data_IF_809095243402
#
_entry.id   IF_809095243402
#
_cell.length_a   1.000
_cell.length_b   1.000
_cell.length_c   1.000
_cell.angle_alpha   90.00
_cell.angle_beta   90.00
_cell.angle_gamma   90.00
#
_symmetry.space_group_name_H-M   'P 1'
#
loop_
_entity.id
_entity.type
_entity.pdbx_description
1 polymer ?
#
# COMPACT_ATOMS: atom_id res chain seq x y z
N UNK A 1 -22.23 5.30 6.59
CA UNK A 1 -20.93 4.38 6.82
C UNK A 1 -20.88 4.15 8.04
N UNK A 2 -20.69 2.41 7.80
CA UNK A 2 -21.12 1.59 8.11
C UNK A 2 -19.59 1.56 10.13
N UNK A 3 -20.20 1.40 11.12
CA UNK A 3 -19.67 0.93 12.18
C UNK A 3 -18.15 0.90 12.41
N UNK A 4 -18.03 0.14 11.16
CA UNK A 4 -16.38 -0.68 11.46
C UNK A 4 -15.75 0.25 10.59
N UNK A 5 -16.02 1.35 9.75
CA UNK A 5 -15.48 2.27 8.85
C UNK A 5 -15.32 3.13 9.86
N UNK A 6 -15.58 3.98 10.89
CA UNK A 6 -15.42 4.76 11.61
C UNK A 6 -14.79 4.32 12.90
N UNK A 7 -14.50 3.33 13.23
CA UNK A 7 -13.50 2.01 14.10
C UNK A 7 -12.26 2.29 13.47
N UNK A 8 -11.71 1.79 11.77
CA UNK A 8 -10.85 1.78 11.50
C UNK A 8 -10.45 3.14 11.25
N UNK A 9 -11.16 4.71 10.99
CA UNK A 9 -10.82 5.76 10.89
C UNK A 9 -10.50 6.31 12.79
N UNK A 10 -11.09 5.97 13.52
CA UNK A 10 -10.53 6.27 15.02
C UNK A 10 -9.47 5.72 15.43
N UNK A 11 -8.92 4.27 15.13
CA UNK A 11 -8.11 3.51 15.12
C UNK A 11 -6.63 4.36 14.67
N UNK A 12 -6.69 4.70 13.14
CA UNK A 12 -5.94 5.59 12.20
C UNK A 12 -5.36 7.01 13.24
N UNK A 13 -6.48 7.94 13.75
CA UNK A 13 -6.06 8.92 14.29
C UNK A 13 -5.65 9.00 15.50
N UNK A 14 -5.83 7.75 16.17
CA UNK A 14 -5.47 7.06 17.27
C UNK A 14 -4.40 7.10 17.35
N UNK A 15 -3.67 6.01 16.31
CA UNK A 15 -2.14 6.39 16.21
C UNK A 15 -1.07 7.24 15.70
N UNK A 16 -2.20 7.92 14.53
CA UNK A 16 -1.45 9.45 14.54
C UNK A 16 -1.27 10.19 15.95
N UNK A 17 -2.15 10.49 16.98
CA UNK A 17 -2.05 11.17 18.31
C UNK A 17 -0.93 10.26 18.95
N UNK A 18 -0.81 9.27 18.48
CA UNK A 18 0.01 8.17 19.66
C UNK A 18 1.35 8.36 19.12
N UNK A 19 1.77 8.61 17.91
CA UNK A 19 3.36 9.05 17.12
C UNK A 19 3.37 7.46 16.48
N UNK A 20 2.84 6.17 16.95
CA UNK A 20 3.16 5.05 16.29
C UNK A 20 1.99 4.67 16.14
N UNK A 21 2.08 2.74 15.34
CA UNK A 21 1.54 2.40 15.46
C UNK A 21 1.52 1.11 16.50
N UNK A 22 0.29 1.22 17.29
CA UNK A 22 0.10 0.11 18.58
C UNK A 22 0.00 -1.26 18.02
N UNK A 23 1.06 -1.95 18.58
CA UNK A 23 1.35 -3.27 17.63
C UNK A 23 1.48 -4.43 18.92
N UNK A 24 2.50 -3.86 19.93
CA UNK A 24 2.65 -4.59 20.92
C UNK A 24 1.85 -4.19 22.42
N UNK A 25 2.37 -5.44 23.69
CA UNK A 25 0.91 -5.12 24.45
C UNK A 25 2.16 -4.06 25.31
N UNK A 26 3.38 -3.92 25.67
CA UNK A 26 3.77 -2.19 26.14
C UNK A 26 3.12 -1.07 25.09
N UNK A 27 3.13 -1.27 24.40
CA UNK A 27 1.93 -0.12 23.43
C UNK A 27 0.45 -0.18 23.73
N UNK A 28 0.18 -1.04 24.41
CA UNK A 28 -1.73 -1.32 24.74
C UNK A 28 -1.20 -0.86 26.04
N UNK A 29 -0.42 -0.66 26.91
CA UNK A 29 -0.10 -0.23 28.31
C UNK A 29 0.27 0.89 28.56
N UNK A 30 0.87 1.74 27.59
CA UNK A 30 1.13 3.20 27.35
C UNK A 30 -0.07 3.82 27.16
N UNK A 31 -0.70 2.98 26.20
CA UNK A 31 -1.99 3.86 25.19
C UNK A 31 -3.12 3.75 26.25
N UNK A 32 -3.35 2.30 27.17
CA UNK A 32 -4.69 2.39 28.48
C UNK A 32 -4.11 3.38 29.23
N UNK A 33 -2.64 3.99 29.69
CA UNK A 33 -2.45 4.86 30.62
C UNK A 33 -2.66 6.04 30.00
N UNK A 34 -2.39 6.51 28.93
CA UNK A 34 -2.97 8.00 28.56
C UNK A 34 -4.66 7.93 28.15
N UNK A 35 -5.39 7.41 27.81
CA UNK A 35 -6.64 6.87 27.40
C UNK A 35 -7.48 6.69 28.96
N UNK A 36 -6.93 6.34 29.36
CA UNK A 36 -7.27 5.49 31.15
C UNK A 36 -8.72 4.69 30.27
N UNK A 37 -8.19 4.06 29.55
CA UNK A 37 -8.84 2.60 29.42
C UNK A 37 -7.93 1.20 29.66
N UNK A 38 -8.95 0.09 29.69
CA UNK A 38 -7.99 -1.38 30.06
C UNK A 38 -7.63 -1.67 29.07
N UNK A 39 -6.49 -2.09 28.91
CA UNK A 39 -5.41 -2.76 28.03
C UNK A 39 -6.54 -3.70 27.47
N UNK A 40 -7.41 -4.53 27.74
CA UNK A 40 -7.99 -5.14 27.35
C UNK A 40 -9.70 -4.67 26.46
N UNK A 41 -9.89 -3.52 26.77
CA UNK A 41 -10.61 -2.66 26.00
C UNK A 41 -10.12 -2.14 25.08
N UNK A 42 -8.98 -1.68 24.49
CA UNK A 42 -7.59 -1.32 24.08
C UNK A 42 -7.79 -2.48 22.48
N UNK A 43 -7.40 -3.89 23.38
CA UNK A 43 -7.05 -5.00 22.25
C UNK A 43 -8.36 -5.36 21.28
N UNK A 44 -9.72 -5.18 22.33
CA UNK A 44 -10.88 -5.27 21.45
C UNK A 44 -10.30 -4.09 20.43
N UNK A 45 -10.64 -2.71 20.66
CA UNK A 45 -10.80 -1.88 19.99
C UNK A 45 -9.80 -1.59 18.75
N UNK A 46 -8.60 -2.70 18.84
CA UNK A 46 -8.01 -3.08 17.72
C UNK A 46 -8.41 -3.81 17.03
N UNK A 47 -9.03 -4.77 17.17
CA UNK A 47 -9.67 -6.42 16.75
C UNK A 47 -8.59 -7.69 17.09
N UNK A 48 -7.93 -6.99 18.44
CA UNK A 48 -6.71 -8.01 19.02
C UNK A 48 -7.76 -9.48 19.88
N UNK A 49 -8.60 -9.28 19.92
CA UNK A 49 -9.56 -9.91 20.60
C UNK A 49 -10.79 -9.23 20.32
N UNK A 50 -12.45 -10.41 20.75
CA UNK A 50 -13.56 -10.10 20.53
C UNK A 50 -14.21 -9.59 19.19
N UNK A 51 -13.58 -9.63 18.39
CA UNK A 51 -13.90 -8.64 16.93
C UNK A 51 -15.47 -8.44 16.56
N UNK A 52 -15.77 -9.33 17.43
CA UNK A 52 -17.28 -8.98 16.89
C UNK A 52 -18.38 -8.20 17.79
N UNK A 53 -17.43 -7.84 18.70
CA UNK A 53 -18.12 -6.55 20.13
C UNK A 53 -17.87 -5.73 20.06
N UNK A 54 -18.85 -4.66 19.88
CA UNK A 54 -19.05 -3.63 20.23
C UNK A 54 -18.03 -2.53 21.28
N UNK A 55 -17.18 -1.84 21.46
CA UNK A 55 -17.13 -1.32 22.46
C UNK A 55 -18.34 -0.41 22.72
N UNK A 56 -18.28 -0.19 24.02
CA UNK A 56 -19.23 0.99 25.04
C UNK A 56 -19.13 2.11 24.48
N UNK A 57 -20.33 3.04 24.05
CA UNK A 57 -20.43 4.47 23.79
C UNK A 57 -18.73 5.08 25.10
N UNK A 58 -18.95 4.83 26.27
CA UNK A 58 -18.57 6.12 27.14
C UNK A 58 -16.77 5.03 27.00
N UNK A 59 -16.55 3.56 26.44
CA UNK A 59 -15.21 4.02 26.27
C UNK A 59 -14.76 4.47 24.74
N UNK A 60 -15.71 4.90 23.78
CA UNK A 60 -15.59 5.29 22.55
C UNK A 60 -15.48 7.31 22.70
N UNK A 61 -16.08 7.18 23.53
CA UNK A 61 -15.92 9.02 24.18
C UNK A 61 -14.64 9.04 24.42
N UNK A 62 -14.00 8.05 25.56
CA UNK A 62 -12.91 8.40 25.86
C UNK A 62 -11.54 8.36 24.89
N UNK A 63 -11.68 7.50 23.94
CA UNK A 63 -10.80 7.42 22.74
C UNK A 63 -11.02 8.66 21.95
N UNK A 64 -12.11 9.29 21.59
CA UNK A 64 -12.70 10.32 20.75
C UNK A 64 -11.87 11.32 21.63
N UNK A 65 -12.06 11.60 23.06
CA UNK A 65 -11.48 12.75 23.99
C UNK A 65 -9.92 13.06 23.82
N UNK A 66 -9.10 11.82 23.62
CA UNK A 66 -7.92 11.60 23.70
C UNK A 66 -7.57 12.29 22.43
N UNK A 67 -7.89 11.87 20.88
CA UNK A 67 -7.63 12.65 19.95
C UNK A 67 -8.03 14.07 19.38
N UNK A 68 -8.78 14.79 20.45
CA UNK A 68 -9.28 15.82 20.88
C UNK A 68 -10.74 16.02 20.22
N UNK A 69 -11.52 15.21 20.10
CA UNK A 69 -13.48 14.93 19.77
C UNK A 69 -14.04 15.11 21.00
N UNK A 70 -15.26 15.60 20.89
CA UNK A 70 -16.08 15.73 21.97
C UNK A 70 -16.42 14.43 22.31
N UNK A 71 -17.19 13.81 21.89
CA UNK A 71 -17.29 12.21 21.83
C UNK A 71 -17.41 11.57 20.22
N UNK A 72 -17.80 10.54 20.60
CA UNK A 72 -18.08 9.32 19.46
C UNK A 72 -18.70 9.93 18.62
N UNK A 73 -19.80 10.72 18.66
CA UNK A 73 -21.20 11.13 18.03
C UNK A 73 -20.41 12.58 16.94
N UNK A 74 -19.87 12.93 17.57
CA UNK A 74 -18.92 14.19 17.21
C UNK A 74 -18.15 13.66 16.19
N UNK A 75 -17.44 12.78 16.00
CA UNK A 75 -16.37 12.30 15.64
C UNK A 75 -17.10 11.67 14.29
N UNK A 76 -18.09 10.84 14.86
CA UNK A 76 -19.00 9.96 13.49
C UNK A 76 -19.55 10.92 12.61
N UNK A 77 -19.99 12.31 13.10
CA UNK A 77 -20.72 13.41 12.40
C UNK A 77 -19.74 14.04 11.36
N UNK A 78 -18.21 13.83 11.63
CA UNK A 78 -17.29 14.59 10.49
C UNK A 78 -17.57 13.77 9.75
N UNK A 79 -17.68 14.62 8.41
CA UNK A 79 -17.20 14.27 7.16
C UNK A 79 -15.82 13.43 6.80
N UNK A 80 -15.76 12.18 6.16
CA UNK A 80 -14.75 11.68 5.83
C UNK A 80 -13.77 12.89 5.42
N UNK A 81 -12.87 12.93 6.02
CA UNK A 81 -11.57 13.18 5.37
C UNK A 81 -11.24 12.63 4.16
N UNK A 82 -11.25 13.35 2.95
CA UNK A 82 -11.17 12.78 2.10
C UNK A 82 -10.15 12.25 1.72
N UNK A 83 -10.55 10.67 1.62
CA UNK A 83 -9.72 9.27 1.55
C UNK A 83 -8.83 10.18 0.00
N UNK A 84 -7.28 10.41 1.16
CA UNK A 84 -6.71 10.92 0.18
C UNK A 84 -6.38 9.77 -0.91
N UNK A 85 -6.42 10.37 -1.93
CA UNK A 85 -6.55 9.44 -3.39
C UNK A 85 -5.14 9.04 -3.92
N UNK A 86 -4.60 8.17 -3.14
CA UNK A 86 -2.83 8.27 -3.31
C UNK A 86 -2.23 8.16 -4.56
N UNK A 87 -3.03 7.80 -6.21
CA UNK A 87 -3.02 7.98 -6.97
C UNK A 87 -2.52 9.24 -7.23
N UNK A 88 -3.82 10.17 -6.84
CA UNK A 88 -4.16 11.75 -7.11
C UNK A 88 -2.54 12.13 -6.53
N UNK A 89 -2.09 11.69 -5.52
CA UNK A 89 -0.91 12.50 -4.42
C UNK A 89 0.27 11.99 -5.58
N UNK A 90 0.61 10.75 -5.97
CA UNK A 90 1.49 10.20 -6.44
C UNK A 90 1.61 11.21 -7.92
N UNK A 91 0.16 11.06 -8.92
CA UNK A 91 0.58 11.79 -10.13
C UNK A 91 0.91 13.44 -10.07
N UNK A 92 0.22 13.82 -8.69
CA UNK A 92 0.85 15.75 -8.19
C UNK A 92 2.49 15.44 -8.47
N UNK A 93 3.02 14.77 -7.45
CA UNK A 93 4.29 14.70 -7.43
C UNK A 93 4.86 14.47 -8.87
N UNK A 94 4.32 13.45 -9.49
CA UNK A 94 5.26 12.98 -10.77
C UNK A 94 5.17 14.09 -12.24
N UNK A 95 3.86 14.70 -11.52
CA UNK A 95 3.47 16.30 -12.43
C UNK A 95 4.52 16.95 -12.67
N UNK A 96 4.89 17.16 -11.06
CA UNK A 96 6.25 18.32 -10.38
C UNK A 96 7.56 17.51 -11.38
N UNK A 97 7.72 16.46 -11.32
CA UNK A 97 9.42 15.96 -11.47
C UNK A 97 8.91 16.01 -13.06
N UNK A 98 8.17 15.71 -14.01
CA UNK A 98 7.88 16.01 -15.35
C UNK A 98 8.61 17.43 -16.06
N UNK A 99 8.32 18.42 -14.85
CA UNK A 99 8.36 19.63 -15.27
C UNK A 99 9.79 20.77 -14.71
N UNK A 100 10.36 19.40 -13.95
CA UNK A 100 11.39 20.10 -12.81
C UNK A 100 13.03 20.07 -13.18
N UNK A 101 12.61 19.32 -14.76
CA UNK A 101 14.21 19.04 -15.24
C UNK A 101 15.27 17.62 -14.29
N UNK A 102 14.49 17.26 -13.20
CA UNK A 102 15.53 16.35 -12.54
C UNK A 102 15.80 15.24 -13.16
N UNK A 103 17.51 14.91 -12.70
CA UNK A 103 17.83 13.65 -13.44
C UNK A 103 17.03 12.47 -12.75
N UNK A 104 17.53 11.32 -13.18
CA UNK A 104 17.21 10.09 -12.94
C UNK A 104 17.92 9.55 -11.74
N UNK A 105 19.01 10.33 -11.26
CA UNK A 105 19.74 10.15 -10.21
C UNK A 105 19.64 11.00 -9.32
N UNK A 106 18.58 11.71 -9.18
CA UNK A 106 18.88 12.88 -8.37
C UNK A 106 18.39 11.78 -6.42
N UNK A 107 19.06 12.23 -5.66
CA UNK A 107 19.18 11.53 -4.92
C UNK A 107 18.12 11.94 -3.87
N UNK A 108 17.55 13.49 -3.91
CA UNK A 108 16.42 13.96 -2.98
C UNK A 108 15.03 13.29 -3.60
N UNK A 109 15.04 12.98 -4.57
CA UNK A 109 13.99 11.97 -5.49
C UNK A 109 13.78 10.03 -5.08
N UNK A 110 14.87 9.95 -4.45
CA UNK A 110 15.31 8.19 -4.68
C UNK A 110 14.26 7.84 -3.49
N UNK A 111 14.23 7.74 -2.36
CA UNK A 111 13.76 7.68 -1.31
C UNK A 111 11.63 7.54 -1.28
N UNK A 112 11.22 8.54 -2.58
CA UNK A 112 10.03 8.85 -2.78
C UNK A 112 9.60 7.93 -3.99
N UNK A 113 10.87 8.41 -5.14
CA UNK A 113 10.75 6.46 -5.90
C UNK A 113 10.27 5.45 -6.09
N UNK A 114 11.15 4.98 -4.62
CA UNK A 114 11.06 3.65 -3.63
C UNK A 114 9.69 3.24 -3.13
N UNK A 115 9.43 4.67 -2.60
CA UNK A 115 8.07 4.30 -1.81
C UNK A 115 7.10 4.27 -2.83
N UNK A 116 6.92 5.01 -3.64
CA UNK A 116 5.36 5.22 -4.92
C UNK A 116 5.49 3.85 -5.97
N UNK A 117 7.22 3.71 -6.50
CA UNK A 117 6.98 2.20 -7.10
C UNK A 117 6.38 0.80 -6.43
N UNK A 118 6.99 0.76 -5.21
CA UNK A 118 5.79 -0.29 -4.59
C UNK A 118 4.49 -0.18 -4.57
N UNK A 119 3.92 1.36 -4.23
CA UNK A 119 2.47 1.70 -4.43
C UNK A 119 1.56 1.34 -5.92
N UNK A 120 2.61 1.38 -6.59
CA UNK A 120 1.80 1.70 -8.26
C UNK A 120 2.13 0.55 -8.12
N UNK A 121 2.88 -0.49 -8.13
CA UNK A 121 3.00 -2.10 -9.22
C UNK A 121 1.99 -2.92 -8.35
N UNK A 122 1.94 -2.15 -6.51
CA UNK A 122 0.57 -3.80 -6.21
C UNK A 122 -0.60 -3.30 -7.16
N UNK A 123 -0.63 -1.93 -8.09
CA UNK A 123 -1.78 -1.80 -8.29
C UNK A 123 -1.96 -2.05 -9.47
N UNK A 124 -1.78 -3.29 -10.24
CA UNK A 124 -1.56 -3.15 -11.39
C UNK A 124 -2.49 -2.59 -12.59
N UNK A 125 -3.44 -2.15 -12.34
CA UNK A 125 -4.45 -1.60 -13.05
C UNK A 125 -3.97 0.03 -13.37
N UNK A 126 -3.68 0.38 -12.15
CA UNK A 126 -3.18 1.80 -12.43
C UNK A 126 -1.90 2.03 -12.54
N UNK A 127 -0.63 0.97 -12.61
CA UNK A 127 0.57 0.77 -13.19
C UNK A 127 0.95 1.14 -14.42
N UNK A 128 -0.41 0.44 -15.36
CA UNK A 128 -0.20 0.27 -16.79
C UNK A 128 -0.87 2.23 -16.38
N UNK A 129 -2.19 2.62 -16.26
CA UNK A 129 -1.91 3.99 -16.62
C UNK A 129 -1.20 4.87 -16.49
N UNK A 130 -0.26 4.69 -15.15
CA UNK A 130 0.30 5.35 -14.74
C UNK A 130 2.02 5.48 -15.92
N UNK A 131 1.98 4.13 -16.94
CA UNK A 131 2.98 4.30 -17.86
C UNK A 131 2.62 5.27 -18.72
N UNK A 132 1.17 4.76 -19.50
CA UNK A 132 0.73 5.51 -20.39
C UNK A 132 1.00 6.94 -20.39
N UNK A 133 0.74 6.93 -19.13
CA UNK A 133 0.64 9.09 -18.45
C UNK A 133 1.94 9.44 -19.00
N UNK A 134 2.98 8.62 -18.31
CA UNK A 134 4.02 9.39 -18.26
C UNK A 134 5.36 9.03 -19.44
N UNK A 135 4.64 8.56 -20.51
CA UNK A 135 5.51 7.37 -21.44
C UNK A 135 6.60 8.33 -21.90
N UNK A 136 6.46 9.88 -22.55
CA UNK A 136 6.99 10.94 -23.11
C UNK A 136 8.33 11.50 -21.67
N UNK A 137 8.56 10.71 -20.37
CA UNK A 137 8.77 11.24 -19.50
C UNK A 137 10.23 10.27 -18.91
N UNK A 138 11.24 9.79 -19.20
CA UNK A 138 11.98 8.61 -19.17
C UNK A 138 12.39 8.17 -17.71
N UNK A 139 12.49 9.42 -17.19
CA UNK A 139 13.06 9.82 -16.05
C UNK A 139 11.81 9.04 -14.76
N UNK A 140 10.70 9.35 -15.14
CA UNK A 140 9.65 9.32 -14.65
C UNK A 140 9.25 7.50 -14.86
N UNK A 141 9.41 6.86 -15.99
CA UNK A 141 9.15 5.34 -16.31
C UNK A 141 9.97 4.49 -15.59
N UNK A 142 10.95 4.91 -15.72
CA UNK A 142 12.67 4.33 -14.93
C UNK A 142 12.29 4.23 -13.36
N UNK A 143 11.79 5.27 -12.92
CA UNK A 143 11.70 4.80 -11.50
C UNK A 143 11.39 3.68 -10.59
N UNK A 144 9.93 3.36 -11.63
CA UNK A 144 9.36 2.44 -11.26
C UNK A 144 9.71 1.04 -11.34
N UNK A 145 10.84 0.71 -12.04
CA UNK A 145 11.50 -0.60 -12.06
C UNK A 145 12.84 -0.91 -11.25
N UNK A 146 13.77 -0.04 -11.00
CA UNK A 146 15.26 0.04 -10.38
C UNK A 146 15.38 -1.38 -9.73
N UNK A 147 14.37 -1.58 -8.71
CA UNK A 147 14.61 -2.72 -7.28
C UNK A 147 13.54 -3.49 -7.21
N UNK A 148 12.27 -3.62 -7.98
CA UNK A 148 11.25 -4.38 -7.42
C UNK A 148 10.62 -6.19 -8.68
N UNK A 149 11.44 -6.72 -8.62
CA UNK A 149 10.77 -8.23 -9.34
C UNK A 149 9.77 -8.82 -8.04
N UNK A 150 8.69 -8.57 -8.28
CA UNK A 150 7.67 -9.43 -7.59
C UNK A 150 7.68 -10.87 -8.61
N UNK A 151 8.68 -11.96 -8.14
CA UNK A 151 8.75 -13.24 -8.18
C UNK A 151 7.28 -13.99 -8.13
N UNK A 152 6.70 -13.72 -7.29
CA UNK A 152 5.55 -14.56 -7.10
C UNK A 152 4.28 -13.88 -7.87
N UNK A 153 4.09 -12.85 -8.96
CA UNK A 153 3.58 -12.20 -9.73
C UNK A 153 4.36 -13.06 -11.05
N UNK A 154 5.55 -13.55 -11.43
CA UNK A 154 5.67 -13.81 -12.74
C UNK A 154 5.44 -14.69 -13.52
N UNK A 155 4.17 -15.72 -12.88
CA UNK A 155 3.84 -16.87 -13.51
C UNK A 155 2.63 -15.90 -14.27
N UNK A 156 1.52 -14.79 -13.66
CA UNK A 156 0.84 -14.10 -13.75
C UNK A 156 1.11 -12.96 -15.30
N UNK A 157 0.04 -13.16 -16.26
CA UNK A 157 0.10 -12.62 -17.44
C UNK A 157 0.15 -11.14 -16.93
N UNK A 158 -0.74 -10.66 -16.36
CA UNK A 158 -0.81 -9.37 -16.51
C UNK A 158 -0.08 -8.54 -15.81
N UNK A 159 1.26 -9.01 -14.89
CA UNK A 159 2.70 -9.06 -14.29
C UNK A 159 3.13 -8.76 -15.91
N UNK A 160 3.27 -9.48 -16.55
CA UNK A 160 4.18 -9.84 -17.79
C UNK A 160 3.59 -8.75 -18.41
N UNK A 161 2.67 -8.08 -19.09
CA UNK A 161 1.90 -7.58 -19.71
C UNK A 161 2.52 -6.36 -19.47
N UNK A 162 2.26 -6.04 -17.84
CA UNK A 162 3.14 -4.75 -17.51
C UNK A 162 4.29 -4.79 -17.55
N UNK A 163 5.46 -5.38 -17.78
CA UNK A 163 6.85 -5.63 -17.71
C UNK A 163 7.25 -5.22 -19.43
N UNK A 164 5.99 -6.11 -20.23
CA UNK A 164 6.12 -5.19 -21.63
C UNK A 164 5.51 -4.05 -22.06
N UNK A 165 4.98 -3.36 -21.27
CA UNK A 165 4.49 -1.86 -21.31
C UNK A 165 5.78 -0.93 -21.11
N UNK A 166 6.23 -0.97 -19.71
CA UNK A 166 7.38 -0.77 -19.40
C UNK A 166 8.92 -0.89 -20.80
N UNK A 167 8.90 -2.08 -21.02
CA UNK A 167 10.00 -2.10 -21.77
C UNK A 167 9.69 -1.16 -23.37
N UNK A 168 8.61 -0.60 -23.69
CA UNK A 168 8.00 0.22 -24.96
C UNK A 168 8.30 1.09 -24.46
N UNK A 169 9.03 1.53 -22.86
CA UNK A 169 8.73 2.98 -22.61
C UNK A 169 10.68 3.44 -23.00
N UNK A 170 11.04 2.21 -23.82
CA UNK A 170 12.99 2.75 -23.68
C UNK A 170 13.53 2.79 -22.86
N UNK A 171 13.57 2.14 -21.72
CA UNK A 171 14.51 2.05 -20.31
C UNK A 171 15.61 2.54 -20.95
N UNK A 172 16.47 2.64 -19.73
CA UNK A 172 18.19 2.16 -20.19
C UNK A 172 18.84 1.41 -20.20
N UNK A 173 19.47 0.75 -20.63
CA UNK A 173 20.25 -0.50 -21.37
C UNK A 173 19.87 -1.59 -20.28
N UNK A 174 20.62 -1.31 -18.90
CA UNK A 174 20.58 -2.01 -17.51
C UNK A 174 19.41 -2.31 -17.17
N UNK A 175 18.96 -1.13 -17.22
CA UNK A 175 17.38 -1.62 -16.70
C UNK A 175 16.23 -2.55 -18.28
N UNK A 176 16.04 -2.63 -18.86
CA UNK A 176 15.95 -3.32 -19.51
C UNK A 176 16.72 -5.00 -19.95
N UNK A 177 17.98 -5.36 -19.58
CA UNK A 177 18.06 -6.37 -19.58
C UNK A 177 17.61 -7.04 -18.38
N UNK A 178 17.80 -6.53 -17.06
CA UNK A 178 16.97 -6.60 -16.13
C UNK A 178 15.75 -7.01 -16.12
N UNK A 179 15.09 -6.05 -16.58
CA UNK A 179 13.01 -6.33 -17.15
C UNK A 179 13.09 -7.66 -18.28
N UNK A 180 14.17 -7.66 -19.06
CA UNK A 180 14.17 -9.22 -19.87
C UNK A 180 14.52 -10.50 -19.31
N UNK A 181 15.41 -10.58 -18.22
CA UNK A 181 15.69 -11.46 -17.36
C UNK A 181 14.72 -11.86 -17.02
N UNK A 182 13.60 -11.18 -16.33
CA UNK A 182 12.50 -11.11 -15.14
C UNK A 182 11.12 -11.82 -16.25
N UNK A 183 11.01 -11.46 -17.74
CA UNK A 183 10.47 -12.16 -18.97
C UNK A 183 10.89 -13.27 -19.15
N UNK A 184 12.04 -14.04 -19.11
CA UNK A 184 12.10 -15.12 -19.42
C UNK A 184 12.15 -16.08 -18.66
N UNK A 185 12.16 -16.07 -16.79
CA UNK A 185 11.79 -16.07 -16.14
C UNK A 185 10.68 -16.81 -15.42
N UNK A 186 9.63 -15.71 -16.18
CA UNK A 186 8.16 -16.13 -15.95
C UNK A 186 7.68 -16.77 -17.27
N UNK A 187 8.17 -17.10 -17.81
CA UNK A 187 8.26 -17.86 -19.43
C UNK A 187 8.24 -19.09 -18.75
N UNK A 188 9.61 -19.43 -18.14
CA UNK A 188 9.78 -20.56 -17.30
C UNK A 188 8.96 -21.09 -16.30
N UNK A 189 8.67 -20.41 -15.49
CA UNK A 189 7.62 -20.90 -14.38
C UNK A 189 6.02 -21.18 -14.66
N UNK A 190 5.89 -20.47 -15.63
CA UNK A 190 4.60 -20.43 -16.69
C UNK A 190 4.30 -21.91 -17.21
N UNK A 191 5.36 -22.30 -17.93
CA UNK A 191 5.72 -23.44 -18.27
C UNK A 191 5.83 -24.53 -17.34
N UNK A 192 6.46 -25.27 -16.11
CA UNK A 192 6.56 -25.31 -15.21
C UNK A 192 5.59 -25.95 -14.05
N UNK A 193 4.49 -24.65 -13.87
CA UNK A 193 3.34 -24.66 -13.17
C UNK A 193 2.02 -25.31 -13.51
N UNK A 194 2.16 -25.96 -14.85
CA UNK A 194 0.96 -26.77 -14.87
C UNK A 194 1.09 -28.17 -15.20
N UNK A 195 2.16 -28.74 -14.86
CA UNK A 195 2.27 -30.17 -14.75
C UNK A 195 1.66 -31.23 -13.10
N UNK A 196 0.20 -31.00 -13.23
CA UNK A 196 -0.21 -32.00 -12.63
C UNK A 196 -0.85 -32.82 -12.87
N UNK A 197 0.97 -33.95 -13.89
CA UNK A 197 0.67 -35.11 -13.96
C UNK A 197 -0.44 -36.21 -13.20
N UNK A 198 -2.17 -36.67 -13.98
CA UNK A 198 -2.69 -37.38 -13.71
C UNK A 198 -1.60 -38.74 -14.18
N UNK A 199 -1.25 -39.80 -13.04
CA UNK A 199 -0.94 -40.98 -12.93
C UNK A 199 -1.70 -41.94 -13.75
N UNK A 200 -1.43 -42.75 -14.77
CA UNK A 200 -2.35 -43.47 -15.20
C UNK A 200 -2.59 -44.32 -14.31
N UNK A 201 -3.63 -44.56 -13.94
CA UNK A 201 -3.96 -46.24 -13.25
C UNK A 201 -3.35 -47.27 -13.61
N UNK A 202 -2.80 -48.53 -13.45
CA UNK A 202 -2.51 -49.45 -13.98
C UNK A 202 -3.44 -50.45 -14.01
N UNK A 203 -3.98 -50.89 -15.18
CA UNK A 203 -4.70 -52.02 -15.88
C UNK A 203 -4.10 -53.20 -15.32
#
# INVERSE_FOLDING_TARGET
MNYQEHIIRLQTEVNRTFGRTVTSMFDFELLAEKIHLSTQTLRRFYGKIDKDKQLSAASLNLICQYIGFADWESFCAQPDTPKVNVHQLINAFYDTVAYSGAAFFDPKLRDTHEAYAELIIKDLPYAHTFLERYKDYPVITQSLYPWFPYYDQMAQRSYVQLIEAYLATEPLEHLRVCQNSFLAYGAFCAANGGGGEEKPSPQ
#
